data_IF_243093738361
#
_entry.id   IF_243093738361
#
_cell.length_a   1.000
_cell.length_b   1.000
_cell.length_c   1.000
_cell.angle_alpha   90.00
_cell.angle_beta   90.00
_cell.angle_gamma   90.00
#
_symmetry.space_group_name_H-M   'P 1'
#
loop_
_entity.id
_entity.type
_entity.pdbx_description
1 polymer ?
#
# COMPACT_ATOMS: atom_id res chain seq x y z
N UNK A 1 10.96 -13.30 12.14
CA UNK A 1 10.24 -14.01 13.30
C UNK A 1 11.40 -14.98 13.40
N UNK A 2 10.97 -14.88 14.79
CA UNK A 2 11.53 -16.25 15.39
C UNK A 2 10.49 -17.10 15.76
N UNK A 3 10.92 -18.46 15.89
CA UNK A 3 9.77 -19.21 16.00
C UNK A 3 9.59 -20.45 15.23
N UNK A 4 8.85 -21.52 15.82
CA UNK A 4 9.13 -22.95 15.23
C UNK A 4 7.74 -22.97 14.23
N UNK A 5 8.26 -23.46 12.90
CA UNK A 5 7.48 -23.93 11.59
C UNK A 5 6.68 -24.81 12.35
N UNK A 6 5.28 -24.47 12.50
CA UNK A 6 4.09 -25.93 12.79
C UNK A 6 3.55 -26.57 11.85
N UNK A 7 3.14 -26.12 10.70
CA UNK A 7 2.69 -26.42 9.30
C UNK A 7 2.77 -25.58 8.05
N UNK A 8 3.30 -26.42 7.02
CA UNK A 8 3.52 -25.58 5.78
C UNK A 8 2.68 -26.19 4.91
N UNK A 9 1.34 -25.39 4.26
CA UNK A 9 0.51 -25.05 3.64
C UNK A 9 0.88 -24.96 2.38
N UNK A 10 0.16 -25.38 1.11
CA UNK A 10 0.56 -24.52 -0.36
C UNK A 10 0.14 -22.85 -0.90
N UNK A 11 -0.13 -22.48 0.97
CA UNK A 11 -0.48 -20.92 0.14
C UNK A 11 0.49 -20.04 1.50
N UNK A 12 0.58 -20.72 2.06
CA UNK A 12 1.22 -19.81 3.52
C UNK A 12 2.39 -21.36 4.95
N UNK A 13 3.05 -20.41 5.49
CA UNK A 13 4.02 -21.23 6.38
C UNK A 13 3.39 -21.02 7.73
N UNK A 14 2.83 -21.64 8.51
CA UNK A 14 2.42 -21.21 10.27
C UNK A 14 3.57 -21.44 10.78
N UNK A 15 3.61 -20.06 11.68
CA UNK A 15 5.04 -20.09 12.92
C UNK A 15 4.29 -19.58 13.86
N UNK A 16 4.80 -20.63 14.94
CA UNK A 16 4.60 -20.62 16.75
C UNK A 16 5.55 -19.10 16.87
N UNK A 17 5.05 -18.22 16.93
CA UNK A 17 6.37 -17.15 17.37
C UNK A 17 7.25 -17.54 18.49
N UNK A 18 8.47 -17.39 18.68
CA UNK A 18 8.64 -17.25 20.88
C UNK A 18 8.09 -16.21 21.08
N UNK A 19 8.36 -16.17 22.60
CA UNK A 19 7.78 -15.25 23.39
C UNK A 19 8.57 -13.80 23.08
N UNK A 20 10.07 -14.18 22.74
CA UNK A 20 10.75 -13.08 22.27
C UNK A 20 11.16 -13.30 21.27
N UNK A 21 11.08 -11.68 20.21
CA UNK A 21 10.92 -11.32 19.42
C UNK A 21 12.46 -10.27 19.15
N UNK A 22 13.94 -10.65 18.55
CA UNK A 22 14.49 -9.71 18.91
C UNK A 22 14.64 -9.02 17.47
N UNK A 23 14.81 -7.72 17.98
CA UNK A 23 14.57 -6.63 16.78
C UNK A 23 16.12 -6.94 15.87
N UNK A 24 16.51 -8.07 15.35
CA UNK A 24 17.50 -8.25 14.71
C UNK A 24 17.10 -9.07 13.12
N UNK A 25 17.69 -9.12 11.58
CA UNK A 25 16.86 -9.78 10.63
C UNK A 25 18.70 -10.08 10.44
N UNK A 26 18.22 -11.16 8.98
CA UNK A 26 19.78 -12.10 8.44
C UNK A 26 19.91 -10.11 7.37
N UNK A 27 20.71 -9.67 7.03
CA UNK A 27 21.02 -8.74 6.13
C UNK A 27 21.06 -9.31 4.59
N UNK A 28 20.59 -9.18 3.88
CA UNK A 28 20.10 -9.42 2.77
C UNK A 28 22.30 -9.01 2.00
N UNK A 29 22.82 -9.64 1.30
CA UNK A 29 23.73 -9.61 0.06
C UNK A 29 23.79 -8.07 -0.13
N UNK A 30 25.58 -7.77 0.14
CA UNK A 30 25.66 -6.84 -0.83
C UNK A 30 25.66 -6.85 -2.47
N UNK A 31 25.82 -5.35 -2.67
CA UNK A 31 25.96 -5.67 -4.38
C UNK A 31 25.36 -4.05 -4.74
N UNK A 32 24.96 -4.70 -6.13
CA UNK A 32 24.52 -2.95 -6.67
C UNK A 32 22.90 -2.83 -6.10
N UNK A 33 22.67 -1.39 -6.18
CA UNK A 33 21.46 -0.58 -5.36
C UNK A 33 20.58 -2.08 -6.02
N UNK A 34 20.36 -2.26 -7.34
CA UNK A 34 19.01 -3.11 -8.16
C UNK A 34 19.15 -4.39 -7.70
N UNK A 35 20.73 -4.94 -7.34
CA UNK A 35 20.74 -6.19 -7.02
C UNK A 35 20.35 -6.42 -5.37
N UNK A 36 20.41 -5.24 -4.63
CA UNK A 36 20.05 -5.00 -2.85
C UNK A 36 18.43 -4.75 -2.91
N UNK A 37 17.68 -3.77 -3.91
CA UNK A 37 16.08 -3.93 -4.02
C UNK A 37 15.67 -5.57 -3.96
N UNK A 38 16.45 -6.02 -5.20
CA UNK A 38 15.82 -7.31 -6.00
C UNK A 38 16.06 -8.94 -4.86
N UNK A 39 16.79 -8.17 -4.04
CA UNK A 39 17.15 -9.70 -2.78
C UNK A 39 16.59 -9.23 -1.39
N UNK A 40 16.10 -7.40 -1.62
CA UNK A 40 15.24 -7.88 -0.24
C UNK A 40 13.73 -8.18 -0.55
N UNK A 41 13.33 -8.31 -2.16
CA UNK A 41 12.32 -8.95 -2.55
C UNK A 41 11.72 -7.46 -2.20
N UNK A 42 11.72 -6.28 -2.13
CA UNK A 42 10.79 -5.25 -2.20
C UNK A 42 9.86 -5.29 -3.40
N UNK A 43 8.29 -4.90 -3.44
CA UNK A 43 7.43 -4.90 -4.19
C UNK A 43 6.58 -4.01 -4.46
N UNK A 44 5.63 -3.43 -5.20
CA UNK A 44 4.81 -1.99 -5.00
C UNK A 44 4.14 -2.57 -3.62
N UNK A 45 4.00 -1.68 -2.57
CA UNK A 45 3.32 -2.08 -1.55
C UNK A 45 1.91 -1.26 -1.54
N UNK A 46 1.90 -0.35 -2.01
CA UNK A 46 0.33 0.43 -2.67
C UNK A 46 -0.71 -0.24 -3.48
N UNK A 47 -0.25 -1.16 -4.11
CA UNK A 47 -0.89 -2.07 -5.30
C UNK A 47 -0.83 -3.64 -5.35
N UNK A 48 -0.75 -4.49 -6.78
CA UNK A 48 -0.75 -5.51 -7.30
C UNK A 48 0.35 -6.08 -6.33
N UNK A 49 2.04 -5.40 -5.82
CA UNK A 49 2.74 -6.06 -5.40
C UNK A 49 3.70 -6.58 -6.85
N UNK A 50 3.77 -5.86 -8.16
CA UNK A 50 4.65 -6.07 -8.68
C UNK A 50 6.07 -5.89 -8.14
N UNK A 51 6.94 -6.58 -8.68
CA UNK A 51 8.89 -6.54 -8.03
C UNK A 51 9.29 -5.02 -8.48
N UNK A 52 9.61 -4.77 -7.24
CA UNK A 52 10.28 -2.84 -7.91
C UNK A 52 11.43 -3.08 -8.52
N UNK A 53 12.19 -4.58 -8.09
CA UNK A 53 13.30 -4.64 -8.48
C UNK A 53 13.46 -4.82 -10.36
N UNK A 54 12.55 -5.51 -10.77
CA UNK A 54 11.48 -5.13 -12.25
C UNK A 54 11.64 -3.92 -13.17
N UNK A 55 10.51 -2.91 -11.93
CA UNK A 55 9.98 -2.09 -12.59
C UNK A 55 10.80 -1.05 -12.71
N UNK A 56 12.29 -0.74 -12.10
CA UNK A 56 13.30 -0.28 -11.47
C UNK A 56 14.42 -0.14 -12.41
N UNK A 57 14.61 -1.27 -13.30
CA UNK A 57 15.34 -1.79 -14.28
C UNK A 57 14.67 -1.27 -15.46
N UNK A 58 14.24 0.12 -15.77
CA UNK A 58 13.64 0.67 -17.12
C UNK A 58 14.22 1.02 -18.07
N UNK A 59 15.63 1.49 -17.70
CA UNK A 59 16.50 2.06 -18.32
C UNK A 59 15.64 3.50 -19.03
N UNK A 60 15.64 4.57 -18.28
CA UNK A 60 14.82 5.34 -18.69
C UNK A 60 15.60 6.06 -19.60
N UNK A 61 15.55 7.19 -20.34
CA UNK A 61 16.37 8.24 -21.05
C UNK A 61 16.01 9.53 -20.35
N UNK A 62 16.59 9.76 -19.20
CA UNK A 62 16.77 11.71 -18.83
C UNK A 62 15.17 11.37 -17.86
N UNK A 63 14.39 10.14 -17.45
CA UNK A 63 13.03 9.82 -17.30
C UNK A 63 12.71 10.91 -16.12
N UNK A 64 11.72 10.24 -15.66
CA UNK A 64 10.61 10.48 -14.61
C UNK A 64 10.38 9.59 -13.37
N UNK A 65 10.90 9.52 -12.20
CA UNK A 65 10.29 8.77 -10.79
C UNK A 65 9.29 9.74 -10.73
N UNK A 66 7.45 9.10 -10.73
CA UNK A 66 6.64 9.97 -10.10
C UNK A 66 6.29 8.84 -9.08
N UNK A 67 6.76 9.92 -7.58
CA UNK A 67 6.00 9.13 -6.32
C UNK A 67 4.44 9.25 -6.24
N UNK A 68 4.04 8.15 -6.04
CA UNK A 68 2.32 8.01 -5.86
C UNK A 68 2.14 8.33 -4.16
N UNK A 69 1.98 9.37 -4.15
CA UNK A 69 1.51 10.00 -2.90
C UNK A 69 0.19 10.29 -2.66
N UNK A 70 -0.77 9.83 -3.43
CA UNK A 70 -1.96 10.05 -3.37
C UNK A 70 -3.03 9.27 -2.57
N UNK A 71 -2.53 8.73 -1.69
CA UNK A 71 -3.17 7.72 -0.46
C UNK A 71 -5.05 7.97 -1.29
N UNK A 72 -5.53 6.94 -1.99
CA UNK A 72 -6.08 7.35 -3.14
C UNK A 72 -7.68 6.62 -2.32
N UNK A 73 -7.70 5.25 -1.30
CA UNK A 73 -8.57 4.73 -0.83
C UNK A 73 -9.11 5.35 0.37
N UNK A 74 -10.50 5.79 0.37
CA UNK A 74 -10.97 6.46 1.84
C UNK A 74 -10.46 5.67 2.85
N UNK A 75 -10.15 6.24 3.87
CA UNK A 75 -9.87 6.11 5.09
C UNK A 75 -8.65 5.40 5.60
N UNK A 76 -8.02 4.96 4.56
CA UNK A 76 -6.58 5.09 4.41
C UNK A 76 -5.72 6.64 4.44
N UNK A 77 -4.64 6.21 5.17
CA UNK A 77 -3.87 7.54 6.27
C UNK A 77 -1.94 6.74 5.99
N UNK A 78 -1.56 5.76 6.18
CA UNK A 78 -0.51 5.24 6.51
C UNK A 78 0.65 5.80 5.45
N UNK A 79 -0.02 5.84 4.12
CA UNK A 79 1.19 6.60 3.33
C UNK A 79 1.53 8.03 3.93
N UNK A 80 0.21 9.22 3.92
CA UNK A 80 0.16 9.84 4.25
C UNK A 80 0.90 10.29 5.70
N UNK A 81 0.84 9.50 6.87
CA UNK A 81 2.00 9.47 8.07
C UNK A 81 2.77 8.95 7.93
N UNK A 82 3.35 8.52 6.76
CA UNK A 82 4.50 8.33 6.59
C UNK A 82 5.48 9.16 5.97
N UNK A 83 4.98 9.76 5.13
CA UNK A 83 5.52 11.26 4.40
C UNK A 83 5.80 11.72 6.00
N UNK A 84 4.71 12.57 6.63
CA UNK A 84 4.80 13.03 7.79
C UNK A 84 6.00 13.20 8.79
N UNK A 85 6.19 11.50 8.99
CA UNK A 85 7.14 11.06 9.83
C UNK A 85 8.58 10.80 9.41
N UNK A 86 8.80 10.53 7.61
CA UNK A 86 9.80 9.98 7.55
C UNK A 86 10.05 10.33 5.82
N UNK A 87 9.96 11.70 5.88
CA UNK A 87 9.93 12.26 4.32
C UNK A 87 11.60 12.45 3.96
N UNK A 88 12.67 13.02 4.68
CA UNK A 88 14.15 12.73 4.63
C UNK A 88 14.66 11.03 4.13
N UNK A 89 14.05 10.21 4.79
CA UNK A 89 14.19 8.50 4.06
C UNK A 89 13.75 8.60 2.74
N UNK A 90 12.64 8.98 2.63
CA UNK A 90 11.43 8.92 1.30
C UNK A 90 12.18 9.65 0.40
N UNK A 91 12.51 10.75 0.65
CA UNK A 91 13.47 11.77 -0.46
C UNK A 91 14.64 10.87 -0.94
N UNK A 92 15.96 10.25 0.14
CA UNK A 92 17.35 9.32 -0.25
C UNK A 92 16.51 8.09 -0.88
N UNK A 93 15.67 7.68 -0.62
CA UNK A 93 15.25 6.25 -1.64
C UNK A 93 14.39 6.62 -2.92
N UNK A 94 14.11 8.04 -3.05
CA UNK A 94 13.84 8.68 -4.38
C UNK A 94 15.33 9.20 -5.02
N UNK A 95 16.33 9.07 -4.53
CA UNK A 95 17.67 9.33 -5.14
C UNK A 95 17.79 7.67 -5.76
N UNK A 96 17.96 6.88 -5.10
CA UNK A 96 18.40 5.75 -5.22
C UNK A 96 17.10 5.16 -6.54
N UNK A 97 15.85 5.40 -6.40
CA UNK A 97 15.51 4.48 -7.56
C UNK A 97 16.01 5.66 -8.41
N UNK A 98 16.00 6.89 -8.93
CA UNK A 98 16.57 7.68 -10.29
C UNK A 98 17.33 7.17 -10.72
N UNK A 99 18.89 6.73 -9.52
CA UNK A 99 19.94 6.55 -10.43
C UNK A 99 19.95 4.64 -10.62
N UNK A 100 18.86 4.48 -9.69
CA UNK A 100 18.69 2.45 -10.50
C UNK A 100 18.10 2.86 -11.93
N UNK A 101 16.76 3.36 -12.37
CA UNK A 101 16.38 3.67 -13.74
C UNK A 101 16.51 4.83 -14.46
N UNK A 102 17.71 5.20 -13.68
CA UNK A 102 18.11 6.50 -15.53
C UNK A 102 16.93 7.88 -15.22
N UNK A 103 16.71 7.86 -14.10
CA UNK A 103 16.04 9.63 -13.92
C UNK A 103 16.41 10.33 -13.88
N UNK A 104 16.03 11.88 -14.73
CA UNK A 104 16.37 12.72 -14.16
C UNK A 104 16.05 13.78 -12.80
N UNK A 105 14.63 13.13 -13.23
CA UNK A 105 13.49 14.19 -12.49
C UNK A 105 12.95 13.31 -11.34
N UNK A 106 12.14 13.44 -10.21
CA UNK A 106 11.49 13.56 -9.27
C UNK A 106 10.03 14.12 -9.07
N UNK A 107 9.14 13.79 -9.11
CA UNK A 107 7.70 14.64 -8.64
C UNK A 107 6.53 13.95 -7.80
N UNK A 108 6.91 14.32 -6.72
CA UNK A 108 5.98 13.58 -5.64
C UNK A 108 4.53 13.95 -5.78
N UNK A 109 3.75 13.20 -5.80
CA UNK A 109 2.18 13.37 -6.78
C UNK A 109 1.57 13.32 -5.11
N UNK A 110 0.82 14.21 -4.62
CA UNK A 110 0.26 13.78 -3.45
C UNK A 110 -0.99 14.99 -3.62
N UNK A 111 -2.25 14.22 -3.19
CA UNK A 111 -3.55 15.29 -2.53
C UNK A 111 -3.19 16.44 -1.89
N UNK A 112 -3.66 17.96 -2.54
CA UNK A 112 -3.65 18.95 -2.35
C UNK A 112 -4.02 19.24 -0.52
N UNK A 113 -4.92 18.38 -0.26
CA UNK A 113 -5.46 18.42 1.54
C UNK A 113 -5.23 17.66 2.20
N UNK A 114 -3.57 17.13 1.65
CA UNK A 114 -2.82 16.27 2.73
C UNK A 114 -2.08 17.93 3.33
N UNK A 115 -1.94 18.86 3.51
CA UNK A 115 -0.83 19.74 4.31
C UNK A 115 0.30 19.58 4.91
N UNK A 116 -0.13 18.79 6.22
CA UNK A 116 0.90 18.70 6.60
C UNK A 116 2.34 17.68 5.88
N UNK A 117 1.44 16.62 5.13
CA UNK A 117 2.56 15.86 4.61
C UNK A 117 3.27 16.84 3.36
N UNK A 118 2.47 17.68 3.20
CA UNK A 118 3.28 18.49 1.62
C UNK A 118 4.46 19.52 2.56
N UNK A 119 3.94 20.20 3.48
CA UNK A 119 4.88 21.19 4.04
C UNK A 119 6.46 19.67 4.31
N UNK A 120 5.99 18.82 5.41
CA UNK A 120 7.41 17.80 5.52
C UNK A 120 8.18 17.48 4.24
N UNK A 121 7.54 17.60 2.66
CA UNK A 121 8.03 17.25 1.61
C UNK A 121 8.71 18.32 1.35
N UNK A 122 7.91 19.42 1.36
CA UNK A 122 8.97 20.94 0.97
C UNK A 122 10.12 20.94 1.86
N UNK A 123 10.11 20.60 2.45
CA UNK A 123 11.33 21.07 3.79
C UNK A 123 12.13 19.82 3.62
N UNK A 124 11.86 18.43 3.21
CA UNK A 124 12.75 17.41 3.11
C UNK A 124 13.69 17.95 1.42
N UNK A 125 12.93 18.35 0.46
CA UNK A 125 13.32 18.94 -1.17
C UNK A 125 13.89 20.18 -1.19
N UNK A 126 13.85 20.63 0.00
CA UNK A 126 14.39 22.25 -0.39
C UNK A 126 16.02 22.60 -0.85
N UNK A 127 16.42 21.96 -0.73
CA UNK A 127 17.86 21.78 -1.81
C UNK A 127 17.94 20.76 -2.69
N UNK A 128 16.99 19.84 -2.93
CA UNK A 128 16.73 18.99 -4.66
C UNK A 128 16.06 19.40 -5.49
N UNK A 129 17.13 19.80 -6.64
CA UNK A 129 16.48 20.83 -7.44
C UNK A 129 16.07 19.81 -8.62
N UNK A 130 16.32 18.37 -8.29
CA UNK A 130 15.43 17.77 -9.04
C UNK A 130 14.20 17.41 -8.77
N UNK A 131 13.76 17.28 -7.81
CA UNK A 131 12.75 17.00 -7.19
C UNK A 131 11.51 18.31 -6.87
N UNK A 132 10.30 17.94 -7.18
CA UNK A 132 8.75 18.61 -7.22
C UNK A 132 8.03 18.06 -6.64
N UNK A 133 6.74 18.86 -6.22
CA UNK A 133 5.39 18.46 -5.96
C UNK A 133 4.66 18.65 -6.84
N UNK A 134 3.39 17.92 -7.36
CA UNK A 134 2.89 17.83 -7.73
C UNK A 134 1.56 17.59 -7.07
N UNK A 135 0.22 18.75 -6.88
CA UNK A 135 -0.68 18.66 -6.12
C UNK A 135 -2.14 18.12 -7.16
N UNK A 136 -2.17 16.95 -6.72
CA UNK A 136 -3.94 16.30 -7.19
C UNK A 136 -4.59 16.59 -6.77
N UNK A 137 -6.09 16.45 -7.37
CA UNK A 137 -7.29 16.52 -7.01
C UNK A 137 -7.61 15.86 -5.89
N UNK A 138 -8.47 15.99 -4.80
CA UNK A 138 -9.03 14.67 -4.32
C UNK A 138 -10.05 14.05 -4.80
N UNK A 139 -10.06 13.98 -5.92
CA UNK A 139 -10.96 12.73 -6.48
C UNK A 139 -9.95 11.24 -6.36
N UNK A 140 -10.91 10.16 -6.69
CA UNK A 140 -10.67 8.56 -6.77
C UNK A 140 -11.19 8.48 -8.48
N UNK A 141 -9.92 8.04 -9.33
CA UNK A 141 -8.74 7.26 -8.66
C UNK A 141 -7.29 7.82 -8.90
N UNK A 142 -6.94 8.93 -7.92
CA UNK A 142 -6.02 9.64 -8.59
C UNK A 142 -4.57 9.08 -8.44
N UNK A 143 -4.63 8.00 -7.48
CA UNK A 143 -3.44 6.66 -7.34
C UNK A 143 -3.09 6.04 -8.33
N UNK A 144 -3.78 5.60 -9.22
CA UNK A 144 -3.69 5.01 -10.50
C UNK A 144 -2.80 5.28 -11.36
N UNK A 145 -1.68 4.50 -12.09
CA UNK A 145 -0.64 4.82 -12.22
C UNK A 145 -0.45 5.94 -13.29
N UNK A 146 -1.44 5.60 -14.82
CA UNK A 146 -1.56 6.32 -15.65
C UNK A 146 -2.61 7.87 -15.36
N UNK A 147 -3.57 8.10 -14.36
CA UNK A 147 -3.67 8.99 -13.79
C UNK A 147 -2.88 9.90 -13.27
N UNK A 148 -1.71 9.17 -12.43
CA UNK A 148 -0.08 10.29 -11.85
C UNK A 148 0.49 10.50 -13.48
N UNK A 149 0.53 9.87 -14.44
CA UNK A 149 1.33 9.76 -15.36
C UNK A 149 0.21 11.39 -16.23
N UNK A 150 -0.48 11.37 -16.37
CA UNK A 150 -1.46 12.52 -16.91
C UNK A 150 -1.56 13.75 -16.36
N UNK A 151 -1.47 13.83 -14.66
CA UNK A 151 -1.57 14.21 -14.02
C UNK A 151 -0.36 15.22 -13.78
N UNK A 152 1.49 14.36 -13.50
CA UNK A 152 2.24 15.37 -13.17
C UNK A 152 2.92 15.42 -14.66
N UNK A 153 2.60 14.37 -15.93
CA UNK A 153 3.62 14.70 -17.10
C UNK A 153 2.30 15.14 -18.40
N UNK A 154 1.00 15.35 -18.27
CA UNK A 154 0.39 15.63 -19.18
C UNK A 154 0.31 14.60 -20.48
N UNK A 155 0.38 13.44 -20.04
CA UNK A 155 0.57 12.20 -20.82
C UNK A 155 -0.52 11.84 -20.53
N UNK A 156 -1.20 10.98 -21.66
CA UNK A 156 -2.31 9.93 -22.29
C UNK A 156 -2.04 8.71 -22.92
N UNK A 157 -2.10 7.73 -21.33
CA UNK A 157 -1.46 6.33 -21.84
C UNK A 157 -2.52 5.40 -22.00
N UNK A 158 -2.23 5.06 -23.21
CA UNK A 158 -3.53 3.94 -23.69
C UNK A 158 -3.36 2.93 -22.28
N UNK A 159 -4.62 2.40 -22.44
CA UNK A 159 -5.50 0.91 -21.47
C UNK A 159 -3.83 -0.11 -21.04
N UNK A 160 -3.40 -0.44 -22.74
CA UNK A 160 -2.28 -1.33 -22.16
C UNK A 160 -0.66 -0.64 -22.45
N UNK A 161 -0.62 0.34 -22.09
CA UNK A 161 0.25 1.05 -22.03
C UNK A 161 1.38 1.33 -20.58
N UNK A 162 2.26 0.83 -20.40
CA UNK A 162 3.35 1.33 -19.27
C UNK A 162 3.81 2.71 -18.60
N UNK A 163 4.04 2.74 -17.55
CA UNK A 163 4.03 4.34 -17.21
C UNK A 163 5.41 4.80 -18.15
N UNK A 164 6.35 3.47 -18.77
CA UNK A 164 7.43 3.53 -19.07
C UNK A 164 7.54 4.24 -20.76
N UNK A 165 6.31 3.64 -21.22
CA UNK A 165 5.80 4.87 -22.67
C UNK A 165 5.92 6.28 -22.71
N UNK A 166 5.76 6.68 -21.60
CA UNK A 166 5.79 8.24 -21.02
C UNK A 166 7.50 8.31 -20.36
N UNK A 167 8.36 7.71 -20.60
CA UNK A 167 9.67 7.93 -20.16
C UNK A 167 9.10 7.79 -18.52
N UNK A 168 8.60 7.29 -17.48
CA UNK A 168 8.30 7.39 -16.30
C UNK A 168 8.35 6.02 -15.62
N UNK A 169 8.96 6.05 -14.54
CA UNK A 169 8.37 5.02 -13.80
C UNK A 169 7.44 5.50 -12.72
N UNK A 170 6.32 5.03 -11.70
CA UNK A 170 6.01 5.46 -10.73
C UNK A 170 6.24 4.47 -9.71
N UNK A 171 6.03 5.00 -8.54
CA UNK A 171 6.35 4.35 -6.99
C UNK A 171 5.67 4.59 -6.21
N UNK A 172 5.03 3.79 -5.23
CA UNK A 172 4.76 4.40 -4.30
C UNK A 172 5.36 4.82 -2.70
N UNK A 173 5.25 5.73 -2.35
CA UNK A 173 5.88 5.60 -1.12
C UNK A 173 6.21 4.96 -0.17
N UNK A 174 5.61 4.18 0.52
CA UNK A 174 6.24 2.77 1.55
C UNK A 174 7.38 1.58 0.49
N UNK A 175 6.93 1.97 -0.95
CA UNK A 175 7.87 1.08 -1.56
C UNK A 175 9.24 1.83 -1.56
N UNK A 176 9.12 3.04 -1.79
CA UNK A 176 10.23 3.82 -1.68
C UNK A 176 11.14 3.61 -0.57
N UNK A 177 10.01 3.59 0.75
CA UNK A 177 10.83 3.71 1.96
C UNK A 177 11.98 2.16 2.56
N UNK A 178 11.15 1.47 1.83
CA UNK A 178 11.45 0.08 1.67
C UNK A 178 13.15 0.00 0.75
N UNK A 179 12.91 0.58 -0.39
CA UNK A 179 14.26 0.76 -1.32
C UNK A 179 15.55 1.35 -0.32
N UNK A 180 15.35 2.42 0.78
CA UNK A 180 15.75 3.16 1.39
C UNK A 180 16.70 1.96 2.43
N UNK A 181 15.66 0.84 2.88
CA UNK A 181 16.06 0.07 3.99
C UNK A 181 17.00 -0.94 3.03
N UNK A 182 16.43 -1.46 1.97
CA UNK A 182 17.05 -2.43 1.21
C UNK A 182 18.85 -1.87 1.26
N UNK A 183 18.89 -0.58 0.84
CA UNK A 183 20.41 -0.22 0.52
C UNK A 183 21.00 -0.06 1.45
N UNK A 184 20.90 1.21 2.78
CA UNK A 184 21.39 2.00 3.56
C UNK A 184 21.54 0.59 4.65
N UNK A 185 20.32 -0.23 5.21
CA UNK A 185 20.04 -0.84 6.32
C UNK A 185 20.35 -2.50 5.87
N UNK A 186 20.48 -2.91 4.34
CA UNK A 186 20.57 -4.29 3.74
C UNK A 186 19.31 -5.14 4.44
N UNK A 187 18.58 -4.45 4.46
CA UNK A 187 17.12 -5.26 5.13
C UNK A 187 16.21 -5.59 4.24
N UNK A 188 15.93 -6.61 4.46
CA UNK A 188 14.91 -7.45 3.62
C UNK A 188 13.67 -6.97 3.46
N UNK A 189 12.84 -6.62 3.41
CA UNK A 189 11.36 -6.60 3.39
C UNK A 189 10.04 -7.23 3.55
N UNK A 190 9.96 -7.23 4.96
CA UNK A 190 8.74 -7.85 5.76
C UNK A 190 8.35 -7.02 6.39
N UNK A 191 8.00 -6.03 6.38
CA UNK A 191 7.49 -4.87 7.18
C UNK A 191 6.37 -4.46 6.09
N UNK A 192 5.02 -4.09 6.81
CA UNK A 192 3.74 -3.33 6.06
C UNK A 192 3.71 -2.03 7.06
N UNK A 193 3.65 -0.75 6.39
CA UNK A 193 2.29 0.03 7.32
C UNK A 193 0.82 0.15 6.52
N UNK A 194 0.10 -0.25 7.37
CA UNK A 194 -1.06 -0.13 7.01
C UNK A 194 -1.96 0.79 8.27
N UNK A 195 -3.72 0.80 7.75
CA UNK A 195 -4.91 1.62 8.58
C UNK A 195 -5.16 0.46 9.06
N UNK A 196 -6.49 0.43 10.46
CA UNK A 196 -7.49 -0.56 10.88
C UNK A 196 -8.45 0.81 11.04
N UNK A 197 -9.87 0.26 10.42
CA UNK A 197 -11.06 1.23 10.36
C UNK A 197 -11.95 0.02 10.53
N UNK A 198 -12.95 0.97 10.76
CA UNK A 198 -14.71 0.75 10.88
C UNK A 198 -15.21 0.29 12.12
N UNK A 199 -16.16 -1.02 12.46
CA UNK A 199 -16.53 -1.21 13.69
C UNK A 199 -15.66 -1.29 14.67
N UNK A 200 -15.14 -0.76 15.43
CA UNK A 200 -14.22 -0.73 16.29
C UNK A 200 -14.49 -0.46 17.72
N UNK A 201 -13.95 -1.01 19.10
CA UNK A 201 -14.50 -0.51 20.06
C UNK A 201 -13.34 1.04 20.40
N UNK A 202 -13.42 1.96 21.18
CA UNK A 202 -13.36 2.96 20.64
C UNK A 202 -13.44 4.26 19.65
N UNK A 203 -14.37 3.87 18.47
CA UNK A 203 -14.56 4.82 17.82
C UNK A 203 -14.41 4.62 16.59
N UNK A 204 -14.44 5.72 15.75
CA UNK A 204 -14.55 5.36 13.70
C UNK A 204 -12.94 6.09 13.77
N UNK A 205 -12.32 5.86 14.72
CA UNK A 205 -11.10 7.05 13.99
C UNK A 205 -10.18 6.10 13.71
N UNK A 206 -9.28 6.16 12.16
CA UNK A 206 -8.03 5.42 11.75
C UNK A 206 -6.93 4.94 12.85
N UNK A 207 -7.20 3.98 12.90
CA UNK A 207 -6.07 3.08 13.56
C UNK A 207 -4.51 3.06 12.89
N UNK A 208 -3.57 3.65 12.57
CA UNK A 208 -2.21 3.81 11.70
C UNK A 208 -1.15 2.93 12.19
N UNK A 209 -0.83 1.50 11.84
CA UNK A 209 0.15 1.34 12.26
C UNK A 209 1.05 1.03 11.20
N UNK A 210 2.51 1.70 11.79
CA UNK A 210 3.90 1.87 11.04
C UNK A 210 4.41 0.13 11.14
N UNK A 211 5.10 -0.36 10.22
CA UNK A 211 6.93 -1.47 10.52
C UNK A 211 5.93 -2.94 11.34
N UNK A 212 4.70 -3.32 11.14
CA UNK A 212 4.00 -4.26 10.85
C UNK A 212 4.83 -5.56 10.49
N UNK A 213 4.75 -6.26 11.01
CA UNK A 213 5.91 -7.39 10.05
C UNK A 213 4.77 -8.23 9.45
N UNK A 214 5.07 -8.68 8.45
CA UNK A 214 4.43 -9.37 7.34
C UNK A 214 3.92 -11.14 7.79
N UNK A 215 3.06 -10.94 7.92
CA UNK A 215 2.65 -12.43 8.32
C UNK A 215 1.87 -12.54 9.42
N UNK A 216 1.70 -11.17 10.36
CA UNK A 216 0.73 -11.08 11.35
C UNK A 216 -0.96 -11.01 10.83
N UNK A 217 -1.87 -11.71 12.15
CA UNK A 217 -2.99 -11.77 11.49
C UNK A 217 -3.64 -11.21 11.36
N UNK A 218 -5.03 -11.01 10.19
CA UNK A 218 -5.90 -10.00 10.49
C UNK A 218 -6.36 -10.11 11.77
N UNK A 219 -6.79 -10.76 12.85
CA UNK A 219 -7.66 -10.86 13.75
C UNK A 219 -6.68 -9.79 14.99
N UNK A 220 -5.33 -10.02 15.17
CA UNK A 220 -4.00 -9.63 15.81
C UNK A 220 -4.37 -7.80 15.74
N UNK A 221 -4.74 -7.72 14.53
CA UNK A 221 -4.52 -5.95 14.00
C UNK A 221 -5.91 -5.57 14.27
N UNK A 222 -6.67 -6.11 14.45
CA UNK A 222 -8.49 -5.82 14.77
C UNK A 222 -7.84 -5.64 16.45
N UNK A 223 -7.87 -6.78 16.86
CA UNK A 223 -7.46 -6.75 18.23
C UNK A 223 -6.28 -5.86 19.27
N UNK A 224 -5.66 -5.18 18.11
CA UNK A 224 -4.34 -3.91 18.61
C UNK A 224 -5.42 -2.48 18.62
N UNK A 225 -6.37 -2.95 17.82
CA UNK A 225 -7.15 -1.76 17.14
C UNK A 225 -8.21 -1.31 17.92
N UNK A 226 -8.48 -2.39 19.18
CA UNK A 226 -9.55 -2.11 20.26
C UNK A 226 -10.53 -3.20 20.38
N UNK A 227 -10.51 -4.34 18.79
CA UNK A 227 -11.13 -5.31 18.88
C UNK A 227 -12.76 -4.58 18.35
N UNK A 228 -13.53 -6.04 17.86
CA UNK A 228 -14.87 -5.70 16.92
C UNK A 228 -15.65 -5.19 17.71
N UNK A 229 -16.56 -4.02 17.77
CA UNK A 229 -18.02 -3.40 18.25
C UNK A 229 -18.97 -3.97 17.96
N UNK A 230 -19.04 -5.30 18.70
CA UNK A 230 -20.62 -6.22 18.59
C UNK A 230 -20.45 -6.80 17.11
N UNK A 231 -21.76 -6.61 16.33
CA UNK A 231 -22.14 -7.60 15.42
C UNK A 231 -21.63 -6.78 14.22
N UNK A 232 -21.18 -7.27 13.27
CA UNK A 232 -20.52 -6.96 11.80
C UNK A 232 -20.76 -7.40 10.50
N UNK A 233 -20.34 -6.77 9.28
CA UNK A 233 -21.01 -7.17 8.08
C UNK A 233 -19.72 -8.45 7.70
N UNK A 234 -18.81 -7.82 7.55
CA UNK A 234 -17.59 -8.37 6.38
C UNK A 234 -15.92 -7.72 7.21
N UNK A 235 -15.35 -8.83 7.04
CA UNK A 235 -13.88 -8.32 7.25
C UNK A 235 -13.37 -7.83 5.90
N UNK A 236 -12.82 -6.52 5.77
CA UNK A 236 -11.83 -6.16 3.99
C UNK A 236 -11.01 -6.09 4.49
N UNK A 237 -9.80 -6.48 3.81
CA UNK A 237 -8.76 -6.67 3.20
C UNK A 237 -7.80 -5.31 1.68
N UNK A 238 -7.76 -4.72 2.72
CA UNK A 238 -7.69 -3.37 1.28
C UNK A 238 -8.28 -2.29 1.67
N UNK A 239 -8.56 -1.72 0.56
CA UNK A 239 -9.71 0.09 0.94
C UNK A 239 -11.21 -0.29 0.81
N UNK A 240 -11.54 0.51 0.77
CA UNK A 240 -13.28 0.06 0.14
C UNK A 240 -13.35 -0.06 -1.20
N UNK A 241 -12.60 0.09 -2.05
CA UNK A 241 -12.80 -0.06 -3.19
C UNK A 241 -11.90 -0.73 -3.80
N UNK A 242 -10.57 -1.31 -3.87
CA UNK A 242 -9.65 -2.52 -4.53
C UNK A 242 -10.10 -3.74 -3.15
N UNK A 243 -10.46 -3.89 -1.92
CA UNK A 243 -9.97 -4.54 -0.92
C UNK A 243 -10.77 -5.81 -1.68
N UNK A 244 -10.53 -6.73 -0.82
CA UNK A 244 -11.55 -8.27 -0.66
C UNK A 244 -11.76 -8.56 0.50
N UNK A 245 -12.94 -9.44 0.81
CA UNK A 245 -13.67 -10.05 2.06
C UNK A 245 -12.13 -11.36 2.27
N UNK A 246 -12.17 -11.01 3.90
CA UNK A 246 -10.75 -11.87 4.17
C UNK A 246 -11.94 -12.18 6.19
N UNK A 247 -10.98 -12.84 6.34
CA UNK A 247 -10.85 -13.61 7.99
C UNK A 247 -9.77 -13.25 8.86
N UNK A 248 -10.52 -13.26 10.27
CA UNK A 248 -9.20 -12.79 11.11
C UNK A 248 -7.75 -13.73 10.85
N UNK A 249 -7.72 -14.82 10.69
CA UNK A 249 -6.81 -15.75 9.98
C UNK A 249 -5.69 -15.92 9.25
N UNK A 250 -6.31 -14.71 8.10
CA UNK A 250 -5.51 -14.14 6.90
C UNK A 250 -4.45 -13.82 7.43
N UNK A 251 -2.95 -13.73 7.04
CA UNK A 251 -2.03 -12.81 7.31
C UNK A 251 -2.27 -11.87 6.64
N UNK A 252 -2.07 -10.91 7.06
CA UNK A 252 -0.50 -9.35 6.77
C UNK A 252 0.15 -9.72 5.80
N UNK A 253 0.39 -8.86 4.92
CA UNK A 253 1.06 -9.18 3.18
C UNK A 253 1.43 -8.13 3.32
N UNK A 254 2.84 -7.95 2.04
CA UNK A 254 3.22 -6.99 1.86
C UNK A 254 2.48 -5.49 1.06
N UNK A 255 1.05 -6.36 0.43
CA UNK A 255 0.25 -5.64 -0.03
C UNK A 255 -1.01 -4.81 0.87
N UNK A 256 -0.81 -5.59 1.83
CA UNK A 256 -2.12 -4.77 2.82
C UNK A 256 -1.93 -3.58 3.11
N UNK A 257 -2.57 -3.00 2.63
CA UNK A 257 -2.75 -1.30 2.96
C UNK A 257 -3.71 -1.21 4.12
N UNK A 258 -4.58 -1.82 4.43
CA UNK A 258 -5.67 -1.54 5.14
C UNK A 258 -6.33 -2.68 5.81
N UNK A 259 -7.19 -2.73 6.89
CA UNK A 259 -8.05 -3.83 7.42
C UNK A 259 -9.00 -2.90 7.48
N UNK A 260 -10.56 -3.36 7.46
CA UNK A 260 -11.75 -2.66 7.36
C UNK A 260 -12.37 -3.60 7.80
N UNK A 261 -13.32 -3.27 9.33
CA UNK A 261 -14.48 -4.11 10.23
C UNK A 261 -15.74 -3.41 9.31
N UNK A 262 -16.51 -4.27 8.53
CA UNK A 262 -17.77 -3.24 8.03
C UNK A 262 -18.83 -3.68 9.41
N UNK A 263 -19.48 -2.24 8.87
CA UNK A 263 -21.35 -2.62 9.66
C UNK A 263 -21.76 -3.48 9.12
N UNK A 264 -22.54 -3.94 9.75
CA UNK A 264 -23.79 -5.36 10.03
C UNK A 264 -24.54 -4.88 8.60
N UNK A 265 -24.86 -5.79 7.74
CA UNK A 265 -25.34 -5.54 6.91
C UNK A 265 -27.20 -5.19 7.12
N UNK A 266 -27.67 -4.17 6.00
CA UNK A 266 -28.62 -3.89 6.66
C UNK A 266 -29.95 -4.97 6.38
N UNK A 267 -30.77 -4.82 7.75
CA UNK A 267 -31.96 -5.78 6.55
C UNK A 267 -32.90 -5.13 5.96
N UNK A 268 -33.55 -5.81 4.96
CA UNK A 268 -34.27 -5.13 3.21
C UNK A 268 -35.91 -6.09 4.30
N UNK A 269 -35.91 -6.62 4.79
CA UNK A 269 -37.02 -6.69 5.38
C UNK A 269 -38.19 -8.02 4.12
N UNK A 270 -37.15 -8.42 3.40
CA UNK A 270 -37.78 -9.18 1.96
C UNK A 270 -38.03 -9.02 0.86
N UNK A 271 -37.69 -7.30 1.17
CA UNK A 271 -37.79 -6.25 0.30
C UNK A 271 -37.23 -6.65 -1.61
N UNK A 272 -37.98 -6.63 -2.75
CA UNK A 272 -37.38 -7.12 -3.73
C UNK A 272 -36.15 -6.53 -3.86
N UNK A 273 -34.92 -6.59 -4.36
CA UNK A 273 -33.72 -5.93 -5.00
C UNK A 273 -33.34 -6.29 -6.13
N UNK A 274 -32.51 -5.39 -7.06
CA UNK A 274 -32.06 -5.42 -8.58
C UNK A 274 -30.82 -5.18 -8.28
N UNK A 275 -30.45 -6.30 -8.79
CA UNK A 275 -28.38 -6.80 -8.21
C UNK A 275 -28.37 -6.87 -9.97
N UNK A 276 -27.03 -5.34 -10.09
CA UNK A 276 -26.78 -4.93 -11.25
C UNK A 276 -25.15 -5.18 -11.21
N UNK A 277 -25.10 -6.12 -12.07
CA UNK A 277 -23.41 -6.61 -12.43
C UNK A 277 -23.03 -6.30 -13.22
N UNK A 278 -22.26 -5.77 -13.11
CA UNK A 278 -20.91 -5.14 -14.24
C UNK A 278 -20.16 -6.29 -14.88
N UNK A 279 -19.62 -6.38 -15.97
CA UNK A 279 -18.42 -7.11 -16.62
C UNK A 279 -17.25 -6.87 -15.99
N UNK A 280 -17.06 -5.43 -14.84
CA UNK A 280 -15.97 -5.09 -14.69
C UNK A 280 -15.34 -5.27 -13.40
N UNK A 281 -15.60 -6.23 -12.98
CA UNK A 281 -15.15 -7.23 -11.67
C UNK A 281 -16.30 -7.41 -10.78
N UNK A 282 -17.19 -7.31 -11.41
CA UNK A 282 -18.62 -8.02 -10.15
C UNK A 282 -18.98 -9.43 -10.30
N UNK A 283 -19.14 -9.63 -9.01
CA UNK A 283 -19.69 -11.27 -9.21
C UNK A 283 -20.80 -11.09 -8.77
N UNK A 284 -21.75 -12.15 -9.41
CA UNK A 284 -22.90 -12.23 -9.11
C UNK A 284 -23.04 -13.29 -7.86
N UNK A 285 -22.52 -14.05 -7.60
CA UNK A 285 -22.49 -15.10 -6.36
C UNK A 285 -21.82 -14.41 -5.05
N UNK A 286 -21.39 -13.29 -5.36
CA UNK A 286 -21.44 -12.17 -4.29
C UNK A 286 -22.61 -11.75 -3.90
N UNK A 287 -22.96 -11.09 -5.10
CA UNK A 287 -23.96 -10.37 -4.84
C UNK A 287 -25.02 -10.67 -4.57
N UNK A 288 -25.57 -12.06 -4.84
CA UNK A 288 -26.80 -12.81 -3.88
C UNK A 288 -26.48 -13.04 -2.77
N UNK A 289 -25.17 -13.73 -2.33
CA UNK A 289 -24.82 -13.55 -0.79
C UNK A 289 -25.76 -12.57 0.32
N UNK A 290 -24.39 -11.44 -0.65
CA UNK A 290 -24.67 -10.11 0.50
C UNK A 290 -26.59 -9.81 0.43
N UNK A 291 -27.35 -9.92 -0.62
CA UNK A 291 -28.75 -9.77 -0.59
C UNK A 291 -29.19 -10.26 0.01
N UNK A 292 -29.11 -11.95 -0.09
CA UNK A 292 -29.69 -13.21 1.30
C UNK A 292 -29.25 -12.69 2.60
N UNK A 293 -27.86 -11.97 3.00
CA UNK A 293 -27.54 -11.77 4.07
C UNK A 293 -28.29 -10.57 5.03
N UNK A 294 -28.94 -9.30 3.50
CA UNK A 294 -29.48 -8.57 4.04
C UNK A 294 -31.45 -8.98 3.80
N UNK A 295 -31.86 -9.81 4.13
CA UNK A 295 -32.83 -11.17 3.97
C UNK A 295 -33.74 -9.68 2.71
N UNK A 296 -32.83 -10.10 1.48
CA UNK A 296 -33.46 -9.16 0.37
C UNK A 296 -34.24 -10.04 -0.95
#
# INVERSE_FOLDING_TARGET
>A
VYGVVEEIKEDRIVIRPDEEQPDEYEKIPEGTPLEMVKAAGVVGMGGAGFPTGIKLDAHLDHGYILINAAECEPGLYHNIRQIEQQSDKIVRGVKYCMDIAGADKAIFAIKKKNEKAIDALRTAIKDEKAMTIHLLPDIYPMGEERAVVRECLGIELETTQLPSAANAVVVNVETISRVTEAIEERKPCFLKNMTVIGKLNGGNEPHVYMDVPVGTSVGEMIERSGGIDGLYGEIIMGGPFTGSATTEDAPVTKTTGGIIVTIDFPNLHGAKVGLLVCACGGSEARMRDICEKMNG
#
